data_IF_580565715513
#
_entry.id   IF_580565715513
#
_cell.length_a   1.000
_cell.length_b   1.000
_cell.length_c   1.000
_cell.angle_alpha   90.00
_cell.angle_beta   90.00
_cell.angle_gamma   90.00
#
_symmetry.space_group_name_H-M   'P 1'
#
loop_
_entity.id
_entity.type
_entity.pdbx_description
1 polymer ?
#
# COMPACT_ATOMS: atom_id res chain seq x y z
N UNK A 1 7.77 43.76 1.50
CA UNK A 1 9.27 43.84 1.23
C UNK A 1 10.41 43.22 2.57
N UNK A 2 9.95 43.33 3.40
CA UNK A 2 10.42 42.67 4.69
C UNK A 2 10.28 41.21 4.73
N UNK A 3 9.99 40.45 3.89
CA UNK A 3 10.01 38.68 4.00
C UNK A 3 11.16 38.62 3.40
N UNK A 4 11.73 38.98 2.46
CA UNK A 4 13.14 38.92 1.77
C UNK A 4 13.75 39.24 2.41
N UNK A 5 14.08 40.44 3.05
CA UNK A 5 14.76 40.74 3.90
C UNK A 5 15.04 39.76 5.34
N UNK A 6 14.52 39.56 5.93
CA UNK A 6 14.04 38.55 6.81
C UNK A 6 15.15 37.14 6.77
N UNK A 7 14.34 36.45 5.13
CA UNK A 7 14.80 35.45 4.94
C UNK A 7 16.31 35.23 4.79
N UNK A 8 16.69 36.42 3.86
CA UNK A 8 17.97 36.39 3.76
C UNK A 8 19.20 36.27 4.73
N UNK A 9 19.15 37.35 5.53
CA UNK A 9 19.75 37.25 6.80
C UNK A 9 19.37 36.06 7.73
N UNK A 10 18.65 35.96 8.04
CA UNK A 10 18.19 34.48 8.78
C UNK A 10 19.04 33.34 8.10
N UNK A 11 19.10 33.40 6.53
CA UNK A 11 19.71 32.38 6.49
C UNK A 11 21.59 32.75 6.31
N UNK A 12 21.64 33.77 6.34
CA UNK A 12 23.27 34.21 6.60
C UNK A 12 23.65 33.87 8.17
N UNK A 13 22.77 34.28 8.87
CA UNK A 13 22.81 33.91 10.39
C UNK A 13 22.69 32.38 10.89
N UNK A 14 21.87 31.66 10.31
CA UNK A 14 22.42 30.64 10.69
C UNK A 14 23.48 29.90 10.16
N UNK A 15 24.06 30.48 8.96
CA UNK A 15 25.45 29.58 8.91
C UNK A 15 26.56 30.94 9.55
N UNK A 16 26.41 31.40 10.06
CA UNK A 16 27.35 32.15 11.24
C UNK A 16 27.63 31.01 12.50
N UNK A 17 25.98 30.87 13.05
CA UNK A 17 25.69 30.35 14.10
C UNK A 17 26.35 28.90 13.70
N UNK A 18 26.51 28.44 13.07
CA UNK A 18 27.43 27.03 12.29
C UNK A 18 28.48 27.06 12.38
N UNK A 19 28.86 28.05 12.29
CA UNK A 19 30.42 28.36 12.40
C UNK A 19 31.05 28.33 13.76
N UNK A 20 30.36 28.88 14.70
CA UNK A 20 30.48 29.24 16.29
C UNK A 20 29.78 28.09 16.83
N UNK A 21 29.36 27.33 16.84
CA UNK A 21 29.09 26.30 17.00
C UNK A 21 29.75 25.40 18.69
N UNK A 22 30.92 25.70 18.59
CA UNK A 22 32.08 25.19 19.55
C UNK A 22 31.96 26.24 20.89
N UNK A 23 31.36 27.18 20.80
CA UNK A 23 31.08 28.42 21.93
C UNK A 23 30.01 27.72 22.89
N UNK A 24 30.33 28.32 24.26
CA UNK A 24 28.99 27.52 25.13
C UNK A 24 27.57 27.97 24.53
N UNK A 25 26.60 27.49 25.25
CA UNK A 25 25.40 27.56 24.37
C UNK A 25 24.94 29.14 24.48
N UNK A 26 25.38 29.50 26.09
CA UNK A 26 24.77 30.74 26.34
C UNK A 26 25.79 31.94 25.42
N UNK A 27 26.81 32.01 25.48
CA UNK A 27 27.57 33.20 25.08
C UNK A 27 27.18 32.87 23.24
N UNK A 28 27.08 32.00 22.86
CA UNK A 28 26.36 32.08 21.43
C UNK A 28 25.33 32.63 21.32
N UNK A 29 24.29 32.08 22.22
CA UNK A 29 23.28 33.40 21.88
C UNK A 29 23.06 34.81 21.64
N UNK A 30 23.50 34.83 22.76
CA UNK A 30 24.02 36.51 23.19
C UNK A 30 24.83 37.26 22.09
N UNK A 31 26.09 36.50 21.33
CA UNK A 31 26.19 37.00 20.16
C UNK A 31 25.47 37.31 18.77
N UNK A 32 25.16 35.87 18.71
CA UNK A 32 23.83 35.65 17.66
C UNK A 32 23.02 36.86 17.99
N UNK A 33 22.39 37.19 18.71
CA UNK A 33 21.54 38.30 18.67
C UNK A 33 21.80 39.71 18.68
N UNK A 34 23.22 39.97 18.92
CA UNK A 34 23.89 41.05 18.64
C UNK A 34 24.25 41.01 16.94
N UNK A 35 24.68 40.19 16.39
CA UNK A 35 24.63 39.89 14.89
C UNK A 35 23.55 39.98 14.23
N UNK A 36 22.72 39.68 14.73
CA UNK A 36 21.06 40.00 14.03
C UNK A 36 20.92 41.02 14.24
N UNK A 37 20.89 42.26 14.86
CA UNK A 37 20.70 43.56 15.37
C UNK A 37 21.46 43.99 13.82
N UNK A 38 22.90 43.49 13.82
CA UNK A 38 23.50 44.63 12.87
C UNK A 38 23.37 43.96 11.62
N UNK A 39 23.03 42.65 11.24
CA UNK A 39 22.99 42.28 9.86
C UNK A 39 21.21 42.99 9.84
N UNK A 40 20.42 43.21 10.22
CA UNK A 40 19.39 43.86 9.72
C UNK A 40 19.44 45.51 9.82
N UNK A 41 20.52 45.92 9.94
CA UNK A 41 21.02 47.04 9.77
C UNK A 41 21.88 47.12 8.42
N UNK A 42 22.82 46.48 8.00
CA UNK A 42 23.30 46.21 7.00
C UNK A 42 22.72 46.11 5.74
N UNK A 43 21.57 44.98 5.93
CA UNK A 43 20.47 44.51 4.83
C UNK A 43 19.82 45.72 4.45
N UNK A 44 19.14 46.32 5.51
CA UNK A 44 18.30 47.95 4.97
C UNK A 44 19.40 48.67 4.06
N UNK A 45 20.51 48.95 4.62
CA UNK A 45 20.95 49.75 3.57
C UNK A 45 22.14 48.84 2.18
N UNK A 46 21.70 47.75 1.96
CA UNK A 46 21.62 47.23 0.63
C UNK A 46 20.36 47.79 0.07
N UNK A 47 20.66 48.71 -0.84
CA UNK A 47 19.05 49.32 -1.39
C UNK A 47 18.68 48.42 -3.17
N UNK A 48 18.85 47.53 -2.83
CA UNK A 48 18.63 45.89 -3.83
C UNK A 48 18.23 45.01 -2.52
N UNK A 49 16.88 44.46 -3.14
CA UNK A 49 16.28 43.12 -3.06
C UNK A 49 17.48 42.21 -2.22
N UNK A 50 17.81 42.20 -0.84
CA UNK A 50 18.78 41.29 -0.47
C UNK A 50 18.78 40.33 -0.60
N UNK A 51 19.85 39.66 -1.18
CA UNK A 51 20.29 37.94 -1.45
C UNK A 51 21.22 37.70 -0.42
N UNK A 52 21.50 36.44 0.10
CA UNK A 52 22.21 35.79 0.91
C UNK A 52 23.99 35.94 -0.18
N UNK A 53 23.94 35.82 -1.60
CA UNK A 53 25.09 36.24 -1.98
C UNK A 53 25.47 38.07 -2.06
N UNK A 54 24.55 38.79 -1.97
CA UNK A 54 24.76 40.37 -1.88
C UNK A 54 25.37 40.74 -0.79
N UNK A 55 24.75 39.46 0.40
CA UNK A 55 25.37 39.94 1.98
C UNK A 55 26.45 39.34 1.72
N UNK A 56 27.30 37.97 1.02
CA UNK A 56 28.77 37.54 1.24
C UNK A 56 29.74 38.35 0.36
N UNK A 57 29.04 39.04 -0.32
CA UNK A 57 29.30 40.28 -1.26
C UNK A 57 30.30 41.39 -0.74
N UNK A 58 29.29 42.09 0.24
CA UNK A 58 29.49 42.52 1.49
C UNK A 58 30.41 42.26 2.72
N UNK A 59 30.25 41.47 3.29
CA UNK A 59 30.51 41.15 4.38
C UNK A 59 31.43 39.94 4.72
N UNK A 60 31.74 39.04 3.24
CA UNK A 60 32.54 38.17 2.99
C UNK A 60 31.50 36.62 3.77
N UNK A 61 32.31 35.62 2.59
CA UNK A 61 31.78 34.59 3.64
C UNK A 61 31.32 34.20 4.83
N UNK A 62 30.35 33.91 5.56
CA UNK A 62 29.86 33.69 6.82
C UNK A 62 31.57 33.32 7.85
N UNK A 63 31.72 32.63 7.25
CA UNK A 63 33.65 31.90 7.70
C UNK A 63 33.88 32.87 7.80
N UNK A 64 34.48 33.13 7.10
CA UNK A 64 35.78 34.80 7.03
C UNK A 64 34.88 35.63 8.35
N UNK A 65 33.35 36.07 8.07
CA UNK A 65 32.60 37.24 9.05
C UNK A 65 33.08 36.65 10.58
N UNK A 66 32.67 35.07 10.84
CA UNK A 66 32.37 34.20 12.21
C UNK A 66 34.49 34.70 12.49
N UNK A 67 35.24 33.92 11.63
CA UNK A 67 36.50 34.26 12.06
C UNK A 67 37.05 35.43 12.18
N UNK A 68 36.10 36.61 11.94
CA UNK A 68 36.67 38.14 12.15
C UNK A 68 35.92 38.23 13.47
N UNK A 69 34.46 37.91 13.63
CA UNK A 69 33.77 38.29 14.92
C UNK A 69 34.69 37.44 16.21
N UNK A 70 35.18 35.94 16.14
CA UNK A 70 36.18 35.45 16.82
C UNK A 70 37.26 36.39 17.51
N UNK A 71 37.99 37.04 16.07
CA UNK A 71 39.60 37.94 16.22
C UNK A 71 38.62 39.20 17.64
N UNK A 72 37.80 39.69 17.33
CA UNK A 72 37.13 40.67 17.84
C UNK A 72 36.36 40.43 19.09
N UNK A 73 35.73 39.37 19.36
CA UNK A 73 35.87 38.93 20.86
C UNK A 73 36.69 38.35 21.63
N UNK A 74 37.94 38.25 20.90
CA UNK A 74 39.09 37.18 21.97
C UNK A 74 38.50 35.92 21.69
N UNK A 75 38.22 34.94 20.97
CA UNK A 75 37.73 33.75 21.37
C UNK A 75 39.12 32.71 20.51
N UNK A 76 39.80 31.54 20.88
CA UNK A 76 40.07 30.62 20.82
C UNK A 76 39.63 30.32 19.13
N UNK A 77 41.05 30.35 17.92
CA UNK A 77 40.37 29.80 16.97
C UNK A 77 40.13 28.04 16.89
N UNK A 78 38.91 27.54 16.09
CA UNK A 78 38.05 26.93 16.21
C UNK A 78 38.52 25.59 16.79
N UNK A 79 38.51 24.65 17.87
CA UNK A 79 39.51 23.35 18.10
C UNK A 79 39.49 22.53 16.86
N UNK A 80 40.09 22.56 15.66
CA UNK A 80 40.05 21.38 14.39
C UNK A 80 40.85 20.18 15.16
N UNK A 81 39.79 19.25 15.23
CA UNK A 81 40.10 17.59 15.40
C UNK A 81 40.56 17.28 13.84
N UNK A 82 41.80 16.85 13.57
CA UNK A 82 41.92 16.10 12.48
C UNK A 82 41.09 15.63 11.63
N UNK A 83 40.70 15.87 10.80
CA UNK A 83 39.75 14.68 10.39
C UNK A 83 40.24 13.55 9.88
N UNK A 84 39.67 12.12 10.92
CA UNK A 84 39.98 10.71 10.58
C UNK A 84 39.29 10.52 9.29
N UNK A 85 40.45 10.38 8.53
CA UNK A 85 40.07 10.27 7.08
C UNK A 85 39.05 8.89 7.06
N UNK A 86 39.62 7.55 7.33
CA UNK A 86 39.51 6.22 7.57
C UNK A 86 38.42 6.45 8.83
N UNK A 87 38.08 7.34 9.35
CA UNK A 87 36.51 6.77 10.17
C UNK A 87 35.43 7.69 9.18
N UNK A 88 35.89 8.54 8.67
CA UNK A 88 34.93 8.98 7.24
C UNK A 88 34.78 7.91 6.72
N UNK A 89 35.61 7.44 6.01
CA UNK A 89 35.43 6.55 4.45
C UNK A 89 34.97 5.12 5.30
N UNK A 90 34.90 4.90 6.80
CA UNK A 90 34.48 3.70 7.36
C UNK A 90 32.41 3.80 7.85
N UNK A 91 32.63 5.31 8.29
CA UNK A 91 31.16 5.74 8.23
C UNK A 91 30.46 5.86 6.70
N UNK A 92 31.04 6.02 6.22
CA UNK A 92 29.98 6.67 4.45
C UNK A 92 30.05 4.58 3.57
N UNK A 93 30.99 3.78 3.85
CA UNK A 93 30.53 2.59 4.05
C UNK A 93 29.29 2.07 4.58
N UNK A 94 28.81 2.28 5.81
CA UNK A 94 28.08 1.91 6.73
C UNK A 94 26.85 2.12 6.38
N UNK A 95 26.87 3.46 6.29
CA UNK A 95 26.07 4.43 5.55
C UNK A 95 25.11 4.28 3.98
N UNK A 96 26.03 3.32 3.08
CA UNK A 96 25.97 2.92 2.27
C UNK A 96 24.82 1.47 1.99
N UNK A 97 25.53 0.86 2.96
CA UNK A 97 24.76 -0.40 3.61
C UNK A 97 23.91 -0.44 3.96
N UNK A 98 23.22 0.10 5.10
CA UNK A 98 21.82 1.22 5.26
C UNK A 98 20.77 1.69 4.62
N UNK A 99 21.64 2.61 3.94
CA UNK A 99 20.28 2.66 2.29
C UNK A 99 20.54 1.79 1.26
N UNK A 100 21.33 0.53 0.76
CA UNK A 100 21.02 -0.22 0.22
C UNK A 100 20.86 -1.76 0.73
N UNK A 101 20.90 -2.01 1.59
CA UNK A 101 20.65 -3.55 1.90
C UNK A 101 19.93 -3.37 2.90
N UNK A 102 19.24 -2.75 3.84
CA UNK A 102 17.88 -2.71 4.84
C UNK A 102 16.58 -2.61 4.03
N UNK A 103 16.39 -1.67 2.72
CA UNK A 103 15.44 -1.14 2.05
C UNK A 103 14.91 -2.47 1.06
N UNK A 104 16.03 -2.51 0.48
CA UNK A 104 16.18 -4.11 -0.32
C UNK A 104 15.20 -5.15 0.46
N UNK A 105 15.65 -5.89 1.55
CA UNK A 105 14.79 -6.69 2.17
C UNK A 105 13.33 -6.11 2.41
N UNK A 106 13.48 -5.00 3.11
CA UNK A 106 12.17 -4.47 3.76
C UNK A 106 11.06 -4.46 2.30
N UNK A 107 11.63 -3.96 1.25
CA UNK A 107 10.56 -4.26 -0.58
C UNK A 107 10.21 -5.53 -0.40
N UNK A 108 11.29 -6.64 -0.06
CA UNK A 108 11.14 -7.96 -0.85
C UNK A 108 10.06 -8.24 0.69
N UNK A 109 9.97 -7.89 1.66
CA UNK A 109 8.95 -7.83 2.70
C UNK A 109 7.92 -7.62 2.34
N UNK A 110 7.79 -6.27 1.49
CA UNK A 110 6.49 -5.66 1.53
C UNK A 110 5.66 -6.65 -0.06
N UNK A 111 7.25 -7.46 -0.71
CA UNK A 111 6.28 -8.09 -2.35
C UNK A 111 6.23 -9.97 -2.07
N UNK A 112 6.85 -9.93 -0.43
CA UNK A 112 6.92 -11.38 -0.30
C UNK A 112 5.46 -11.76 -0.21
N UNK A 113 4.33 -12.63 -0.84
CA UNK A 113 3.49 -13.34 -0.53
C UNK A 113 3.47 -14.43 1.30
N UNK A 114 2.73 -14.12 1.88
CA UNK A 114 2.55 -14.89 3.38
C UNK A 114 3.57 -14.32 4.41
N UNK A 115 2.70 -14.30 5.99
CA UNK A 115 3.01 -14.01 6.87
C UNK A 115 4.56 -13.83 7.29
N UNK A 116 5.15 -15.47 6.93
CA UNK A 116 6.08 -16.08 7.28
C UNK A 116 7.85 -15.17 6.87
N UNK A 117 7.92 -14.90 5.01
CA UNK A 117 8.11 -14.26 4.38
C UNK A 117 8.43 -13.00 4.39
N UNK A 118 7.31 -12.55 4.92
CA UNK A 118 7.26 -11.06 5.24
C UNK A 118 7.92 -10.67 6.82
N UNK A 119 7.86 -11.06 7.49
CA UNK A 119 8.14 -11.66 9.02
C UNK A 119 9.48 -11.58 9.22
N UNK A 120 9.90 -12.63 8.43
CA UNK A 120 11.45 -12.64 7.91
C UNK A 120 12.10 -11.72 7.75
N UNK A 121 11.73 -11.59 6.11
CA UNK A 121 12.37 -10.61 5.28
C UNK A 121 12.70 -8.85 5.95
N UNK A 122 11.58 -8.59 6.64
CA UNK A 122 11.16 -7.36 7.29
C UNK A 122 11.76 -7.21 8.56
N UNK A 123 11.95 -8.32 9.33
CA UNK A 123 12.78 -8.53 10.51
C UNK A 123 14.36 -8.08 10.06
N UNK A 124 14.72 -9.26 9.07
CA UNK A 124 16.28 -9.13 8.42
C UNK A 124 16.48 -7.62 7.87
N UNK A 125 15.76 -7.10 7.19
CA UNK A 125 15.72 -5.44 6.61
C UNK A 125 15.67 -4.44 7.64
N UNK A 126 14.99 -4.63 8.93
CA UNK A 126 15.02 -3.44 9.59
C UNK A 126 16.02 -3.73 10.47
N UNK A 127 16.96 -4.85 10.93
CA UNK A 127 17.76 -5.14 11.53
C UNK A 127 18.81 -4.89 10.66
N UNK A 128 19.47 -5.04 9.22
CA UNK A 128 19.81 -4.49 8.80
C UNK A 128 20.47 -2.77 8.30
N UNK A 129 18.85 -2.12 8.57
CA UNK A 129 19.12 -1.15 8.46
C UNK A 129 19.67 -1.05 9.72
N UNK A 130 19.39 -0.83 10.73
CA UNK A 130 19.19 0.24 11.92
C UNK A 130 20.32 0.12 12.88
N UNK A 131 20.74 -1.48 12.53
CA UNK A 131 22.39 -2.14 12.70
C UNK A 131 23.39 -1.01 12.36
N UNK A 132 23.51 -1.57 11.21
CA UNK A 132 24.31 -0.85 10.01
C UNK A 132 24.36 0.94 10.27
N UNK A 133 23.19 1.20 10.39
CA UNK A 133 23.03 2.99 10.39
C UNK A 133 23.89 3.32 11.92
N UNK A 134 23.73 2.50 12.72
CA UNK A 134 24.47 2.16 14.61
C UNK A 134 25.61 2.47 13.80
N UNK A 135 26.16 1.45 13.09
CA UNK A 135 27.62 1.48 12.84
C UNK A 135 28.34 2.99 12.03
N UNK A 136 27.97 3.35 11.60
CA UNK A 136 28.03 4.18 10.32
C UNK A 136 28.68 5.53 11.63
N UNK A 137 27.12 5.71 12.68
CA UNK A 137 27.48 6.71 13.89
C UNK A 137 28.08 6.65 15.05
N UNK A 138 28.81 5.11 14.94
CA UNK A 138 29.50 4.41 16.05
C UNK A 138 31.58 4.61 15.25
N UNK A 139 31.11 4.69 13.96
CA UNK A 139 32.69 5.11 12.88
C UNK A 139 32.91 6.27 12.84
N UNK A 140 31.87 7.04 13.15
CA UNK A 140 32.06 8.77 13.19
C UNK A 140 33.13 9.14 14.86
N UNK A 141 33.45 8.08 15.65
CA UNK A 141 34.25 8.55 16.71
C UNK A 141 33.58 9.81 17.45
N UNK A 142 32.53 10.27 17.40
CA UNK A 142 31.97 11.74 18.47
C UNK A 142 32.57 12.94 17.31
N UNK A 143 33.35 12.57 16.05
CA UNK A 143 33.10 13.80 15.04
C UNK A 143 31.91 13.84 14.18
N UNK A 144 31.67 15.31 13.45
CA UNK A 144 30.48 15.79 12.97
C UNK A 144 30.35 14.82 11.39
N UNK A 145 28.77 14.25 11.44
CA UNK A 145 28.75 13.73 10.21
C UNK A 145 29.18 14.02 9.10
N UNK A 146 29.34 15.37 9.14
CA UNK A 146 29.78 16.42 8.15
C UNK A 146 31.20 16.20 7.33
N UNK A 147 32.40 15.66 8.10
CA UNK A 147 33.23 14.79 7.90
C UNK A 147 33.20 13.67 6.41
N UNK A 148 32.24 13.40 6.23
CA UNK A 148 32.45 12.35 5.34
C UNK A 148 31.93 12.97 3.79
N UNK A 149 31.75 14.02 3.65
CA UNK A 149 31.61 15.42 2.81
C UNK A 149 33.24 15.36 2.43
N UNK A 150 33.96 15.48 3.40
CA UNK A 150 35.34 15.86 2.95
C UNK A 150 36.04 14.71 2.48
N UNK A 151 35.58 13.62 2.24
CA UNK A 151 36.50 12.58 1.21
C UNK A 151 35.82 12.39 0.15
N UNK A 152 36.98 12.28 -1.09
CA UNK A 152 36.80 12.76 -2.26
C UNK A 152 35.47 12.02 -3.07
N UNK A 153 35.18 10.73 -2.97
CA UNK A 153 33.58 10.22 -3.19
C UNK A 153 32.63 11.04 -2.49
N UNK A 154 32.56 11.22 -0.93
CA UNK A 154 31.51 11.98 -0.54
C UNK A 154 31.20 13.56 -1.35
N UNK A 155 32.24 14.37 -1.20
CA UNK A 155 32.36 15.52 -1.96
C UNK A 155 31.86 15.34 -3.45
N UNK A 156 32.63 14.26 -4.35
CA UNK A 156 32.14 14.16 -5.74
C UNK A 156 30.46 13.72 -5.64
N UNK A 157 29.63 13.35 -4.74
CA UNK A 157 28.36 12.67 -5.11
C UNK A 157 27.61 13.90 -4.43
N UNK A 158 28.26 14.73 -3.56
CA UNK A 158 27.08 15.52 -3.24
C UNK A 158 27.07 16.71 -4.16
N UNK A 159 28.48 16.99 -4.72
CA UNK A 159 28.44 17.82 -5.86
C UNK A 159 27.09 17.40 -6.86
N UNK A 160 27.80 16.40 -7.30
CA UNK A 160 26.06 15.40 -8.01
C UNK A 160 24.85 15.73 -8.13
N UNK A 161 24.43 15.61 -6.49
CA UNK A 161 22.99 15.72 -5.92
C UNK A 161 23.24 17.39 -5.80
N UNK A 162 23.68 18.18 -5.05
CA UNK A 162 23.08 19.58 -5.39
C UNK A 162 22.64 19.82 -6.87
N UNK A 163 24.03 19.90 -7.56
CA UNK A 163 23.61 20.16 -8.99
C UNK A 163 22.16 19.41 -9.58
N UNK A 164 21.97 18.41 -8.98
CA UNK A 164 20.38 17.84 -9.69
C UNK A 164 19.26 18.80 -9.22
N UNK A 165 19.73 19.11 -7.68
CA UNK A 165 18.66 19.63 -6.90
C UNK A 165 18.64 21.54 -7.37
N UNK A 166 19.68 21.76 -7.91
CA UNK A 166 19.84 23.10 -8.40
C UNK A 166 18.59 23.54 -9.89
N UNK A 167 18.41 22.13 -10.70
CA UNK A 167 17.67 22.38 -11.43
C UNK A 167 16.18 22.59 -11.35
N UNK A 168 15.74 22.42 -10.05
CA UNK A 168 14.13 22.93 -9.89
C UNK A 168 14.49 23.95 -9.52
N UNK A 169 13.47 24.91 -10.30
CA UNK A 169 13.32 26.30 -9.83
C UNK A 169 13.18 26.96 -8.35
N UNK A 170 13.67 28.18 -7.77
CA UNK A 170 13.65 28.04 -6.33
C UNK A 170 12.53 28.71 -5.46
N UNK A 171 11.10 28.96 -5.95
CA UNK A 171 10.14 28.84 -5.92
C UNK A 171 9.48 27.39 -5.33
N UNK A 172 9.85 26.78 -6.26
CA UNK A 172 8.78 25.47 -6.21
C UNK A 172 9.44 25.00 -5.32
N UNK A 173 11.27 24.64 -4.91
CA UNK A 173 11.86 24.19 -4.39
C UNK A 173 11.69 24.28 -2.73
N UNK A 174 11.66 26.30 -2.47
CA UNK A 174 10.76 26.80 -1.47
C UNK A 174 9.18 26.64 -0.67
N UNK A 175 8.69 26.22 -2.05
CA UNK A 175 7.17 26.11 -1.34
C UNK A 175 7.27 24.38 -0.96
N UNK A 176 8.16 23.44 -1.83
CA UNK A 176 8.49 21.75 -0.91
C UNK A 176 8.86 21.52 0.24
N UNK A 177 9.81 22.23 0.20
CA UNK A 177 10.73 22.38 1.83
C UNK A 177 9.82 23.16 2.87
N UNK A 178 8.93 24.08 2.71
CA UNK A 178 8.17 24.93 3.63
C UNK A 178 6.82 24.10 3.87
N UNK A 179 5.75 23.82 3.23
CA UNK A 179 4.99 23.12 3.27
C UNK A 179 5.07 21.55 3.02
N UNK A 180 5.61 20.77 2.05
CA UNK A 180 6.10 19.54 1.95
C UNK A 180 6.39 18.85 2.97
N UNK A 181 7.60 19.15 3.88
CA UNK A 181 8.17 18.70 4.81
C UNK A 181 7.26 18.53 5.93
N UNK A 182 6.40 19.17 6.83
CA UNK A 182 5.83 18.58 7.42
C UNK A 182 4.73 17.70 6.87
N UNK A 183 4.31 18.18 5.49
CA UNK A 183 3.03 16.93 5.07
C UNK A 183 3.89 15.27 5.17
N UNK A 184 5.07 15.74 4.80
CA UNK A 184 5.47 14.24 4.75
C UNK A 184 6.25 14.09 5.71
N UNK A 185 5.92 14.50 7.00
CA UNK A 185 6.58 13.95 8.48
C UNK A 185 5.10 12.79 8.81
N UNK A 186 3.78 13.81 8.40
CA UNK A 186 2.71 13.39 9.13
C UNK A 186 2.20 11.73 7.86
N UNK A 187 3.07 12.25 6.67
CA UNK A 187 2.23 11.38 5.58
C UNK A 187 3.11 9.96 6.22
N UNK A 188 4.22 10.05 6.17
CA UNK A 188 5.23 8.94 6.54
C UNK A 188 4.85 8.30 7.43
N UNK A 189 4.86 9.18 8.55
CA UNK A 189 4.73 8.60 9.99
C UNK A 189 3.52 7.57 10.28
N UNK A 190 2.04 8.09 9.62
CA UNK A 190 0.74 7.78 9.61
C UNK A 190 1.15 6.35 9.09
N UNK A 191 1.80 5.89 7.77
CA UNK A 191 1.78 5.45 7.03
C UNK A 191 2.37 3.89 7.64
N UNK A 192 3.46 4.43 8.47
CA UNK A 192 4.27 3.54 9.13
C UNK A 192 3.16 3.32 10.05
N UNK A 193 2.98 3.83 11.00
CA UNK A 193 2.46 3.64 12.62
C UNK A 193 1.31 2.69 11.91
N UNK A 194 0.48 3.18 11.22
CA UNK A 194 -1.23 2.02 10.82
C UNK A 194 -0.79 0.37 10.17
N UNK A 195 0.68 0.54 9.62
CA UNK A 195 1.39 -0.63 8.87
C UNK A 195 1.49 -1.25 10.11
N UNK A 196 2.39 -0.70 11.00
CA UNK A 196 2.72 -1.59 12.25
C UNK A 196 1.76 -2.24 12.69
N UNK A 197 0.30 -1.62 13.58
CA UNK A 197 -0.59 -2.28 13.99
C UNK A 197 -1.17 -3.11 13.34
N UNK A 198 -1.76 -2.67 11.84
CA UNK A 198 -2.12 -3.78 10.83
C UNK A 198 -1.29 -5.15 10.89
N UNK A 199 0.11 -5.08 11.06
CA UNK A 199 0.87 -5.94 10.63
C UNK A 199 0.84 -7.33 11.50
N UNK A 200 0.04 -6.73 13.27
CA UNK A 200 -0.05 -7.39 14.01
C UNK A 200 -1.50 -8.04 14.55
N UNK A 201 -2.14 -7.46 13.19
CA UNK A 201 -3.83 -7.79 13.21
C UNK A 201 -4.73 -6.69 14.42
N UNK A 202 -3.70 -5.68 14.66
CA UNK A 202 -4.52 -4.77 16.05
C UNK A 202 -5.44 -3.72 15.19
N UNK A 203 -6.25 -4.68 13.88
CA UNK A 203 -7.15 -3.40 13.12
C UNK A 203 -7.78 -2.12 13.56
N UNK A 204 -8.17 -2.34 14.91
CA UNK A 204 -8.80 -1.04 16.08
C UNK A 204 -8.05 -0.31 16.49
N UNK A 205 -7.19 -0.26 16.30
CA UNK A 205 -6.10 0.58 16.83
C UNK A 205 -4.96 1.13 15.60
N UNK A 206 -5.23 0.82 14.62
CA UNK A 206 -4.45 1.56 13.40
C UNK A 206 -4.49 3.15 12.91
N UNK A 207 -5.97 3.51 13.89
CA UNK A 207 -5.66 4.76 13.71
C UNK A 207 -4.81 5.52 14.61
N UNK A 208 -5.04 5.14 15.74
CA UNK A 208 -3.79 5.47 17.02
C UNK A 208 -2.99 5.17 16.30
N UNK A 209 -2.53 4.32 16.03
CA UNK A 209 -0.98 4.04 15.17
C UNK A 209 -0.55 4.99 14.03
N UNK A 210 -1.18 4.90 13.61
CA UNK A 210 -1.48 6.61 12.27
C UNK A 210 -1.01 7.98 12.97
N UNK A 211 -1.74 8.05 13.77
CA UNK A 211 -1.42 9.39 14.89
C UNK A 211 -0.43 9.42 15.63
N UNK A 212 0.18 8.32 16.19
CA UNK A 212 1.53 8.26 16.97
C UNK A 212 2.52 8.35 16.36
N UNK A 213 2.23 7.24 15.15
CA UNK A 213 3.38 7.16 13.84
C UNK A 213 3.85 8.91 13.17
N UNK A 214 2.80 9.32 13.14
CA UNK A 214 2.57 10.84 12.43
C UNK A 214 3.51 11.72 13.88
N UNK A 215 3.41 11.50 15.29
CA UNK A 215 3.73 12.78 16.13
C UNK A 215 5.20 11.80 16.32
N UNK A 216 5.49 10.68 16.29
CA UNK A 216 6.55 10.12 16.46
C UNK A 216 7.57 10.94 14.99
N UNK A 217 6.92 10.62 14.02
CA UNK A 217 8.11 10.99 12.18
C UNK A 217 7.98 12.71 12.52
N UNK A 218 6.97 13.39 13.15
CA UNK A 218 7.50 14.70 13.36
C UNK A 218 8.50 15.13 14.33
N UNK A 219 8.67 14.11 15.41
CA UNK A 219 9.52 14.52 16.66
C UNK A 219 10.82 13.96 16.17
N UNK A 220 11.30 13.09 15.27
CA UNK A 220 12.18 13.12 14.75
C UNK A 220 12.59 13.61 13.71
N UNK A 221 11.89 14.34 12.72
CA UNK A 221 11.96 15.19 11.92
C UNK A 221 12.41 16.84 12.67
N UNK A 222 12.00 16.67 14.04
CA UNK A 222 12.68 18.36 14.45
C UNK A 222 14.13 17.72 15.03
N UNK A 223 14.04 16.59 15.14
CA UNK A 223 15.50 15.60 16.52
C UNK A 223 16.50 16.18 15.12
N UNK A 224 16.23 15.52 13.71
CA UNK A 224 17.45 15.89 13.04
C UNK A 224 17.80 17.01 12.42
N UNK A 225 16.59 18.07 12.92
CA UNK A 225 17.61 19.38 12.72
C UNK A 225 18.42 19.99 13.69
N UNK A 226 17.71 19.56 14.66
CA UNK A 226 19.12 19.44 16.20
C UNK A 226 20.29 18.69 15.87
N UNK A 227 20.10 17.53 15.55
CA UNK A 227 21.34 16.51 15.56
C UNK A 227 21.66 16.03 13.98
N UNK A 228 22.31 16.22 13.80
CA UNK A 228 22.82 15.50 12.21
C UNK A 228 22.76 13.88 12.09
N UNK A 229 23.20 13.40 13.69
CA UNK A 229 23.83 11.65 13.47
C UNK A 229 22.25 11.33 13.14
N UNK A 230 21.17 11.18 13.57
CA UNK A 230 19.73 11.38 13.01
C UNK A 230 19.91 10.95 11.80
N UNK A 231 19.96 11.56 10.51
CA UNK A 231 20.16 11.50 9.87
C UNK A 231 20.17 10.03 8.58
N UNK A 232 21.58 9.35 9.78
CA UNK A 232 21.98 8.28 9.67
C UNK A 232 21.01 6.62 9.40
N UNK A 233 19.64 7.00 10.04
CA UNK A 233 18.88 6.18 10.48
C UNK A 233 17.66 6.67 9.10
N UNK A 234 17.21 8.35 9.44
CA UNK A 234 16.17 8.36 8.37
C UNK A 234 16.40 8.71 6.95
N UNK A 235 17.67 8.94 6.31
CA UNK A 235 17.67 8.55 5.00
C UNK A 235 17.31 6.88 4.69
N UNK A 236 17.99 6.33 4.90
CA UNK A 236 17.83 4.96 4.73
C UNK A 236 16.25 4.79 4.66
N UNK A 237 15.41 4.63 5.52
CA UNK A 237 14.25 4.98 6.36
C UNK A 237 13.29 5.58 5.20
N UNK A 238 13.66 6.91 4.79
CA UNK A 238 13.23 7.85 3.87
C UNK A 238 13.10 6.81 2.29
N UNK A 239 14.33 5.97 1.82
CA UNK A 239 13.80 5.22 0.77
C UNK A 239 12.87 4.37 0.94
N UNK A 240 12.90 3.35 2.21
CA UNK A 240 11.41 2.87 2.24
C UNK A 240 9.98 3.35 1.55
N UNK A 241 9.96 4.76 2.66
CA UNK A 241 9.01 5.66 2.38
C UNK A 241 8.30 5.98 1.38
N UNK A 242 9.64 6.23 0.52
CA UNK A 242 9.28 7.40 -1.09
C UNK A 242 8.77 5.53 -2.00
N UNK A 243 8.29 4.55 -1.65
CA UNK A 243 8.26 3.52 -2.31
C UNK A 243 6.79 3.40 -1.12
N UNK A 244 6.55 3.19 -0.23
CA UNK A 244 5.46 2.77 0.64
C UNK A 244 4.78 3.75 0.53
N UNK A 245 4.66 4.86 1.19
CA UNK A 245 3.60 6.29 1.25
C UNK A 245 3.06 6.25 -0.07
N UNK A 246 3.39 6.31 -1.38
CA UNK A 246 2.37 6.43 -2.74
C UNK A 246 2.22 4.98 -2.91
N UNK A 247 2.47 3.95 -2.81
CA UNK A 247 1.92 2.77 -3.12
C UNK A 247 0.73 2.41 -1.88
N UNK A 248 0.61 2.84 -0.95
CA UNK A 248 0.17 2.81 0.23
C UNK A 248 -1.59 3.99 -0.09
N UNK A 249 -1.14 5.19 -0.50
CA UNK A 249 -2.04 5.99 -0.81
C UNK A 249 -2.77 5.65 -2.50
N UNK A 250 -2.02 5.20 -3.59
CA UNK A 250 -2.57 4.77 -4.47
C UNK A 250 -3.31 3.39 -4.45
N UNK A 251 -3.35 2.74 -3.48
CA UNK A 251 -4.18 1.51 -2.77
C UNK A 251 -5.60 2.15 -2.22
N UNK A 252 -5.27 2.69 -1.79
CA UNK A 252 -6.33 3.62 -1.35
C UNK A 252 -7.75 4.25 -1.88
N UNK A 253 -6.86 4.97 -2.79
CA UNK A 253 -7.85 6.15 -3.99
C UNK A 253 -8.08 4.58 -5.41
N UNK A 254 -7.92 3.94 -5.74
CA UNK A 254 -8.09 3.46 -7.03
C UNK A 254 -8.92 1.91 -6.95
N UNK A 255 -9.47 1.94 -5.48
CA UNK A 255 -9.98 0.69 -4.46
C UNK A 255 -8.92 -0.97 -5.19
N UNK A 256 -7.42 -0.64 -4.97
CA UNK A 256 -6.47 -1.28 -5.80
C UNK A 256 -6.41 -2.66 -5.30
N UNK A 257 -5.49 -3.50 -5.95
CA UNK A 257 -5.97 -5.19 -5.52
C UNK A 257 -5.45 -5.01 -4.64
N UNK A 258 -6.44 -5.83 -3.31
CA UNK A 258 -6.44 -6.58 -2.34
C UNK A 258 -5.34 -7.23 -1.90
N UNK A 259 -4.02 -7.56 -2.00
CA UNK A 259 -3.03 -8.52 -2.20
C UNK A 259 -1.58 -8.09 -1.36
N UNK A 260 -1.63 -6.65 -0.97
CA UNK A 260 -0.68 -6.29 -0.28
C UNK A 260 -0.67 -5.76 0.58
N UNK A 261 -2.03 -5.12 1.21
CA UNK A 261 -2.31 -4.65 2.98
C UNK A 261 -3.56 -5.17 3.34
N UNK A 262 -4.13 -6.18 2.54
CA UNK A 262 -5.58 -7.05 3.05
C UNK A 262 -4.68 -8.05 3.93
N UNK A 263 -4.24 -7.91 5.52
CA UNK A 263 -4.64 -8.49 6.17
C UNK A 263 -6.27 -8.25 7.22
N UNK A 264 -7.04 -7.59 6.24
CA UNK A 264 -8.38 -6.28 6.89
C UNK A 264 -9.24 -7.41 7.27
N UNK A 265 -9.40 -8.10 7.33
CA UNK A 265 -10.75 -9.05 7.52
C UNK A 265 -10.81 -10.29 8.67
N UNK A 266 -10.00 -10.70 9.48
CA UNK A 266 -10.23 -11.14 10.76
C UNK A 266 -11.09 -10.75 11.90
N UNK A 267 -11.24 -9.68 11.77
CA UNK A 267 -12.18 -8.99 13.13
C UNK A 267 -13.20 -7.66 12.64
N UNK A 268 -13.85 -8.08 12.51
CA UNK A 268 -15.28 -7.32 11.24
C UNK A 268 -16.56 -8.19 10.94
N UNK A 269 -17.43 -9.11 11.80
CA UNK A 269 -18.61 -9.32 11.61
C UNK A 269 -19.19 -7.79 11.38
N UNK A 270 -19.05 -7.52 10.28
CA UNK A 270 -19.96 -6.54 9.25
C UNK A 270 -19.97 -6.95 8.34
N UNK A 271 -20.78 -7.66 7.38
CA UNK A 271 -21.53 -7.39 5.79
C UNK A 271 -21.22 -6.54 5.15
N UNK A 272 -20.40 -6.56 4.72
CA UNK A 272 -19.25 -6.05 3.49
C UNK A 272 -20.86 -6.43 2.29
N UNK A 273 -21.90 -6.05 2.17
CA UNK A 273 -23.05 -6.18 1.15
C UNK A 273 -22.08 -6.36 -0.17
N UNK A 274 -21.39 -6.68 -0.81
CA UNK A 274 -21.01 -7.26 -2.04
C UNK A 274 -22.24 -8.37 -2.24
N UNK A 275 -23.15 -7.94 -3.06
CA UNK A 275 -24.25 -8.61 -3.94
C UNK A 275 -23.56 -9.37 -4.89
N UNK A 276 -22.71 -10.47 -3.79
CA UNK A 276 -22.26 -11.63 -4.73
C UNK A 276 -24.16 -12.50 -4.54
N UNK A 277 -24.49 -12.78 -5.88
CA UNK A 277 -25.81 -13.12 -6.23
C UNK A 277 -25.56 -14.70 -5.94
N UNK A 278 -25.83 -15.50 -5.10
CA UNK A 278 -26.13 -16.44 -4.08
C UNK A 278 -25.91 -17.48 -5.23
N UNK A 279 -24.70 -18.07 -5.73
CA UNK A 279 -24.49 -19.02 -6.69
C UNK A 279 -25.30 -20.39 -6.09
N UNK A 280 -25.84 -20.41 -7.02
CA UNK A 280 -27.27 -21.87 -6.90
C UNK A 280 -28.24 -21.42 -7.63
N UNK A 281 -29.01 -22.66 -8.18
CA UNK A 281 -30.67 -22.78 -8.80
C UNK A 281 -31.70 -21.34 -7.40
N UNK A 282 -32.06 -20.25 -8.45
CA UNK A 282 -32.90 -19.55 -7.51
C UNK A 282 -34.32 -19.16 -8.37
N UNK A 283 -35.34 -19.94 -8.13
CA UNK A 283 -36.39 -20.08 -8.36
C UNK A 283 -37.32 -18.38 -7.87
N UNK A 284 -38.12 -17.13 -8.53
CA UNK A 284 -38.60 -16.19 -7.81
C UNK A 284 -37.87 -15.84 -6.72
N UNK A 285 -36.69 -15.70 -6.88
CA UNK A 285 -36.00 -14.87 -5.60
C UNK A 285 -35.63 -15.88 -4.64
N UNK A 286 -36.32 -16.80 -4.38
CA UNK A 286 -35.68 -17.73 -3.86
C UNK A 286 -34.49 -18.83 -3.96
N UNK A 287 -34.01 -19.46 -3.27
CA UNK A 287 -32.32 -20.27 -3.42
C UNK A 287 -32.99 -21.38 -3.00
N UNK A 288 -33.17 -22.30 -4.36
CA UNK A 288 -33.96 -24.21 -4.37
C UNK A 288 -32.36 -24.66 -3.49
N UNK A 289 -32.49 -25.09 -2.85
CA UNK A 289 -31.66 -26.29 -1.88
C UNK A 289 -31.96 -27.56 -2.40
N UNK A 290 -32.88 -28.22 -2.98
CA UNK A 290 -33.16 -28.95 -3.11
C UNK A 290 -33.99 -29.21 -4.35
N UNK A 291 -34.55 -30.57 -5.39
CA UNK A 291 -35.18 -30.92 -5.94
C UNK A 291 -36.21 -31.89 -6.02
N UNK A 292 -36.98 -31.73 -5.53
CA UNK A 292 -38.25 -33.82 -5.28
C UNK A 292 -38.72 -34.17 -6.57
N UNK A 293 -38.52 -34.55 -7.44
CA UNK A 293 -39.79 -34.71 -8.97
C UNK A 293 -40.44 -36.33 -8.58
N UNK A 294 -41.53 -35.97 -8.68
CA UNK A 294 -42.65 -37.05 -9.25
C UNK A 294 -43.04 -37.27 -10.33
N UNK A 295 -43.93 -38.54 -10.56
CA UNK A 295 -44.38 -39.03 -11.81
C UNK A 295 -45.65 -38.25 -12.03
N UNK A 296 -46.36 -38.97 -13.08
CA UNK A 296 -47.97 -38.33 -13.49
C UNK A 296 -48.73 -39.16 -12.23
N UNK A 297 -48.41 -39.90 -11.46
CA UNK A 297 -49.42 -40.89 -10.57
C UNK A 297 -48.81 -40.06 -9.05
N UNK A 298 -47.74 -39.33 -9.23
CA UNK A 298 -47.48 -38.56 -8.16
C UNK A 298 -46.99 -39.38 -6.87
N UNK A 299 -45.80 -40.31 -7.90
CA UNK A 299 -44.84 -41.09 -7.09
C UNK A 299 -43.79 -40.30 -7.07
N UNK A 300 -42.72 -40.29 -5.88
CA UNK A 300 -41.37 -39.75 -6.15
C UNK A 300 -40.65 -40.58 -7.11
N UNK A 301 -39.48 -40.07 -7.94
CA UNK A 301 -38.74 -40.38 -8.82
C UNK A 301 -37.06 -40.39 -8.89
N UNK A 302 -36.09 -40.74 -9.57
CA UNK A 302 -34.62 -40.18 -8.93
C UNK A 302 -34.30 -40.01 -10.92
N UNK A 303 -33.85 -38.57 -10.90
CA UNK A 303 -33.61 -37.88 -11.91
C UNK A 303 -32.29 -37.35 -11.97
N UNK A 304 -31.38 -37.07 -13.26
CA UNK A 304 -30.62 -35.84 -13.52
C UNK A 304 -31.40 -34.77 -14.56
N UNK A 305 -30.95 -33.93 -13.83
CA UNK A 305 -31.40 -32.73 -14.42
C UNK A 305 -30.60 -31.91 -15.32
N UNK A 306 -30.63 -31.17 -16.30
CA UNK A 306 -29.60 -30.45 -17.25
C UNK A 306 -30.42 -29.07 -17.66
N UNK A 307 -29.93 -28.24 -18.30
CA UNK A 307 -30.60 -26.64 -18.67
C UNK A 307 -30.69 -26.58 -20.02
N UNK A 308 -31.18 -25.68 -20.84
CA UNK A 308 -31.43 -25.93 -22.17
C UNK A 308 -30.03 -25.97 -23.38
N UNK A 309 -28.72 -25.61 -22.41
CA UNK A 309 -27.61 -25.41 -23.39
C UNK A 309 -27.11 -27.46 -22.84
N UNK A 310 -27.78 -27.90 -21.75
CA UNK A 310 -27.58 -29.47 -21.95
C UNK A 310 -26.07 -29.33 -21.07
N UNK A 311 -26.37 -28.41 -19.90
CA UNK A 311 -25.27 -28.66 -18.81
C UNK A 311 -26.23 -28.73 -17.30
N UNK A 312 -25.36 -29.48 -16.42
CA UNK A 312 -25.79 -30.16 -15.58
C UNK A 312 -26.46 -29.29 -14.88
N UNK A 313 -27.89 -29.09 -13.84
CA UNK A 313 -28.23 -28.54 -12.84
C UNK A 313 -27.69 -28.79 -11.55
N UNK A 314 -26.73 -28.52 -10.93
CA UNK A 314 -25.93 -28.83 -9.61
C UNK A 314 -26.77 -27.78 -8.35
N UNK A 315 -26.47 -28.82 -7.62
CA UNK A 315 -26.88 -28.35 -6.14
C UNK A 315 -25.99 -28.57 -4.91
N UNK A 316 -25.73 -28.21 -3.87
CA UNK A 316 -24.71 -28.44 -2.88
C UNK A 316 -25.36 -29.58 -1.87
N UNK A 317 -24.56 -30.83 -1.76
CA UNK A 317 -25.08 -31.64 -1.08
C UNK A 317 -25.08 -31.53 0.25
N UNK A 318 -26.48 -31.91 0.62
CA UNK A 318 -26.92 -31.94 2.47
C UNK A 318 -27.07 -33.02 3.73
N UNK A 319 -26.36 -33.72 3.00
CA UNK A 319 -26.53 -35.02 3.63
C UNK A 319 -24.75 -34.90 4.59
N UNK A 320 -25.18 -36.06 5.36
CA UNK A 320 -24.50 -36.72 6.80
C UNK A 320 -23.20 -36.38 6.85
N UNK A 321 -22.59 -37.06 5.21
CA UNK A 321 -21.49 -36.70 5.03
C UNK A 321 -20.52 -35.38 5.13
N UNK A 322 -21.52 -34.46 4.82
CA UNK A 322 -21.05 -33.24 4.45
C UNK A 322 -20.92 -32.46 5.63
N UNK A 323 -22.03 -33.33 7.16
CA UNK A 323 -21.62 -33.28 8.41
C UNK A 323 -20.31 -33.40 9.10
N UNK A 324 -19.18 -33.95 8.38
CA UNK A 324 -17.60 -35.04 9.31
C UNK A 324 -16.58 -33.61 8.49
N UNK A 325 -16.11 -33.20 9.73
CA UNK A 325 -15.05 -31.94 9.78
C UNK A 325 -14.15 -31.98 8.71
N UNK A 326 -13.90 -32.99 7.94
CA UNK A 326 -12.59 -33.36 6.99
C UNK A 326 -12.93 -33.48 5.72
N UNK A 327 -14.09 -33.04 5.20
CA UNK A 327 -14.53 -33.21 3.75
C UNK A 327 -14.97 -31.82 2.90
N UNK A 328 -14.33 -31.02 1.40
CA UNK A 328 -14.13 -29.84 1.08
C UNK A 328 -15.70 -29.45 0.79
N UNK A 329 -16.13 -28.73 1.72
CA UNK A 329 -16.70 -27.67 1.57
C UNK A 329 -17.80 -27.46 -0.09
N UNK A 330 -18.99 -27.53 0.06
CA UNK A 330 -19.53 -27.59 -1.38
C UNK A 330 -18.93 -28.41 -2.61
N UNK A 331 -19.15 -29.68 -1.98
CA UNK A 331 -19.57 -31.08 -2.60
C UNK A 331 -21.38 -30.75 -4.16
N UNK A 332 -20.74 -30.93 -5.12
CA UNK A 332 -21.88 -30.44 -6.02
C UNK A 332 -22.60 -32.09 -6.11
N UNK A 333 -24.51 -31.45 -6.81
CA UNK A 333 -24.77 -33.33 -7.02
C UNK A 333 -25.83 -32.19 -8.28
N UNK A 334 -25.71 -33.56 -9.65
CA UNK A 334 -26.53 -33.00 -9.96
C UNK A 334 -27.78 -34.18 -10.30
N UNK A 335 -28.18 -35.23 -9.59
CA UNK A 335 -28.72 -36.58 -9.17
C UNK A 335 -29.77 -36.21 -7.95
N UNK A 336 -31.71 -35.93 -8.27
CA UNK A 336 -32.32 -35.22 -7.85
C UNK A 336 -33.47 -36.70 -7.37
N UNK A 337 -34.22 -36.43 -5.88
CA UNK A 337 -33.40 -35.82 -5.12
C UNK A 337 -32.48 -36.28 -4.29
N UNK A 338 -31.99 -35.00 -3.66
CA UNK A 338 -30.79 -34.66 -3.30
C UNK A 338 -31.00 -35.18 -1.67
N UNK A 339 -30.22 -36.26 -0.83
CA UNK A 339 -30.23 -36.62 0.09
C UNK A 339 -29.68 -35.24 1.59
N UNK A 340 -30.95 -35.39 2.41
CA UNK A 340 -30.75 -34.60 3.46
C UNK A 340 -30.79 -35.34 4.50
N UNK A 341 -30.30 -34.49 5.83
CA UNK A 341 -30.58 -34.76 7.08
C UNK A 341 -31.59 -34.84 7.64
N UNK A 342 -32.23 -35.73 8.40
CA UNK A 342 -33.58 -36.06 9.09
C UNK A 342 -33.51 -36.12 10.64
N UNK A 343 -33.86 -34.43 10.35
CA UNK A 343 -34.09 -33.63 12.09
C UNK A 343 -34.98 -35.48 12.72
N UNK A 344 -34.24 -35.90 13.46
CA UNK A 344 -34.72 -36.82 14.34
C UNK A 344 -34.62 -36.78 16.04
N UNK A 345 -35.26 -36.04 16.60
CA UNK A 345 -35.24 -35.51 18.03
C UNK A 345 -34.81 -36.74 19.29
N UNK A 346 -35.30 -38.16 18.36
CA UNK A 346 -34.88 -39.32 19.29
C UNK A 346 -33.46 -40.28 18.51
N UNK A 347 -32.58 -39.32 17.81
CA UNK A 347 -32.39 -40.27 17.10
C UNK A 347 -31.07 -41.14 18.20
N UNK A 348 -30.76 -42.30 17.85
CA UNK A 348 -30.23 -43.17 19.11
C UNK A 348 -28.82 -42.17 18.79
N UNK A 349 -27.81 -42.00 20.22
CA UNK A 349 -26.35 -41.65 19.96
C UNK A 349 -25.53 -42.74 19.92
N UNK A 350 -24.53 -42.16 19.48
CA UNK A 350 -23.01 -42.77 18.84
C UNK A 350 -22.48 -43.26 20.59
N UNK A 351 -21.55 -44.40 20.64
CA UNK A 351 -20.89 -44.20 22.04
C UNK A 351 -20.26 -43.41 22.54
N UNK A 352 -19.76 -41.76 21.99
CA UNK A 352 -19.28 -40.56 22.78
C UNK A 352 -20.44 -39.69 22.75
N UNK A 353 -21.97 -40.01 23.20
CA UNK A 353 -23.08 -39.51 23.12
C UNK A 353 -23.42 -38.32 22.05
N UNK A 354 -23.12 -38.47 21.19
CA UNK A 354 -23.56 -37.43 19.30
C UNK A 354 -24.50 -38.19 19.06
N UNK A 355 -25.62 -37.59 18.53
CA UNK A 355 -26.83 -38.18 17.65
C UNK A 355 -26.03 -38.62 16.06
N UNK A 356 -26.38 -39.87 16.21
CA UNK A 356 -26.35 -40.21 14.30
C UNK A 356 -27.14 -39.97 13.74
N UNK A 357 -26.30 -38.87 12.91
CA UNK A 357 -27.07 -38.80 11.55
C UNK A 357 -27.66 -39.50 10.70
N UNK A 358 -28.66 -38.88 10.39
CA UNK A 358 -29.27 -40.07 9.26
C UNK A 358 -30.08 -39.43 8.12
N UNK A 359 -29.84 -39.60 6.77
CA UNK A 359 -29.81 -39.36 5.79
C UNK A 359 -31.65 -39.73 4.96
N UNK A 360 -32.28 -39.02 4.30
CA UNK A 360 -32.81 -39.31 3.72
C UNK A 360 -33.35 -38.30 2.33
N UNK A 361 -33.96 -39.46 1.60
CA UNK A 361 -33.75 -38.58 0.42
C UNK A 361 -35.33 -38.70 -0.06
N UNK A 362 -36.66 -38.71 0.49
CA UNK A 362 -37.96 -38.44 0.64
C UNK A 362 -38.34 -37.11 0.69
N UNK A 363 -39.34 -36.58 0.16
CA UNK A 363 -39.75 -35.40 0.31
C UNK A 363 -40.75 -34.99 1.31
N UNK A 364 -40.43 -34.03 2.15
CA UNK A 364 -41.40 -33.88 3.43
C UNK A 364 -42.61 -33.56 3.15
N UNK A 365 -43.29 -33.44 2.02
CA UNK A 365 -44.98 -33.37 1.59
C UNK A 365 -45.22 -34.29 0.58
N UNK A 366 -46.76 -33.97 0.77
CA UNK A 366 -47.21 -34.91 -0.57
C UNK A 366 -47.47 -33.80 -1.82
N UNK A 367 -46.86 -33.78 -2.99
CA UNK A 367 -47.32 -33.11 -3.68
C UNK A 367 -49.08 -32.82 -4.44
N UNK A 368 -49.02 -31.43 -4.73
CA UNK A 368 -50.51 -31.40 -5.30
C UNK A 368 -51.17 -32.63 -6.32
N UNK A 369 -52.29 -32.83 -6.34
CA UNK A 369 -52.45 -33.95 -7.14
C UNK A 369 -52.62 -32.94 -8.71
N UNK A 370 -51.74 -33.82 -9.82
CA UNK A 370 -51.67 -33.30 -11.07
C UNK A 370 -53.20 -33.08 -11.65
N UNK A 371 -52.80 -32.00 -12.26
CA UNK A 371 -54.43 -31.52 -12.96
C UNK A 371 -54.74 -32.57 -14.06
N UNK A 372 -56.01 -32.77 -13.94
CA UNK A 372 -56.23 -33.84 -14.55
C UNK A 372 -56.23 -33.15 -16.27
N UNK A 373 -55.18 -33.84 -17.14
CA UNK A 373 -55.40 -33.14 -18.21
C UNK A 373 -56.41 -33.70 -19.07
N UNK A 374 -57.68 -32.77 -19.58
CA UNK A 374 -58.46 -33.05 -19.59
C UNK A 374 -58.16 -33.50 -21.76
N UNK A 375 -58.05 -34.67 -21.57
CA UNK A 375 -57.55 -35.51 -23.08
C UNK A 375 -58.57 -35.13 -24.67
N UNK A 376 -57.77 -34.09 -24.94
CA UNK A 376 -58.37 -32.93 -26.09
C UNK A 376 -58.28 -34.44 -26.96
N UNK A 377 -59.48 -34.65 -27.40
CA UNK A 377 -60.03 -35.57 -28.43
C UNK A 377 -58.72 -35.76 -29.76
N UNK A 378 -58.14 -36.68 -30.15
CA UNK A 378 -57.41 -37.04 -31.03
C UNK A 378 -58.05 -36.23 -32.49
N UNK A 379 -57.39 -35.40 -33.22
CA UNK A 379 -58.02 -34.77 -34.40
C UNK A 379 -57.90 -36.78 -35.62
N UNK A 380 -58.70 -37.19 -35.33
CA UNK A 380 -59.43 -38.21 -36.71
C UNK A 380 -58.29 -38.20 -37.86
N UNK A 381 -57.39 -39.32 -38.52
CA UNK A 381 -56.29 -39.32 -39.57
C UNK A 381 -57.42 -39.44 -40.62
N UNK A 382 -56.90 -38.17 -41.41
CA UNK A 382 -57.67 -37.97 -42.84
C UNK A 382 -56.83 -38.76 -44.20
N UNK A 383 -57.24 -39.41 -44.50
CA UNK A 383 -56.57 -40.11 -45.68
C UNK A 383 -55.49 -39.93 -46.68
N UNK A 384 -54.28 -40.68 -47.09
CA UNK A 384 -54.11 -40.57 -48.22
C UNK A 384 -54.31 -40.09 -49.22
N UNK A 385 -53.23 -39.17 -49.92
CA UNK A 385 -53.40 -39.46 -51.41
C UNK A 385 -52.10 -39.26 -51.44
N UNK A 386 -51.55 -40.14 -52.74
CA UNK A 386 -50.13 -40.95 -53.10
C UNK A 386 -49.83 -39.76 -54.24
N UNK A 387 -48.41 -39.94 -54.77
CA UNK A 387 -47.90 -38.65 -55.62
C UNK A 387 -48.05 -38.72 -56.74
N UNK A 388 -47.76 -37.36 -57.91
CA UNK A 388 -47.04 -37.97 -58.86
C UNK A 388 -45.72 -36.61 -59.63
N UNK A 389 -45.43 -36.38 -59.71
CA UNK A 389 -43.80 -36.08 -59.84
C UNK A 389 -43.74 -34.70 -61.37
N UNK A 390 -42.57 -33.98 -60.61
CA UNK A 390 -42.51 -33.04 -61.70
C UNK A 390 -41.08 -32.41 -61.45
N UNK A 391 -40.21 -32.42 -62.29
CA UNK A 391 -38.88 -31.76 -62.53
C UNK A 391 -38.01 -30.83 -61.64
N UNK A 392 -36.38 -31.45 -61.56
CA UNK A 392 -35.55 -30.70 -61.41
C UNK A 392 -34.97 -29.43 -61.70
N UNK A 393 -34.69 -28.64 -61.25
CA UNK A 393 -33.82 -27.24 -61.47
C UNK A 393 -32.93 -27.24 -60.79
N UNK A 394 -31.62 -26.83 -60.98
CA UNK A 394 -29.91 -26.37 -60.18
C UNK A 394 -30.48 -24.45 -60.24
N UNK A 395 -29.49 -23.81 -59.54
CA UNK A 395 -29.66 -22.50 -58.85
C UNK A 395 -28.90 -21.84 -59.24
N UNK A 396 -29.00 -20.20 -59.30
CA UNK A 396 -28.62 -19.39 -60.28
C UNK A 396 -28.32 -17.80 -59.24
N UNK A 397 -27.52 -17.12 -58.50
CA UNK A 397 -26.84 -16.75 -57.77
C UNK A 397 -27.39 -14.58 -58.14
N UNK A 398 -27.38 -14.09 -57.17
CA UNK A 398 -27.16 -12.97 -57.25
C UNK A 398 -27.33 -12.25 -55.72
N UNK A 399 -25.88 -11.62 -55.50
CA UNK A 399 -25.55 -10.27 -54.95
C UNK A 399 -24.68 -9.65 -54.71
N UNK A 400 -23.76 -8.63 -55.17
CA UNK A 400 -22.66 -8.25 -55.60
C UNK A 400 -22.49 -7.09 -53.88
N UNK A 401 -20.91 -6.84 -53.66
CA UNK A 401 -20.50 -6.48 -52.84
C UNK A 401 -20.32 -4.17 -52.15
N UNK A 402 -20.36 -4.71 -50.85
CA UNK A 402 -20.33 -3.20 -50.21
C UNK A 402 -19.17 -2.66 -49.32
N UNK A 403 -17.76 -1.90 -50.08
CA UNK A 403 -17.17 -1.18 -49.51
C UNK A 403 -16.54 -1.47 -47.96
N UNK A 404 -15.03 -1.48 -48.09
CA UNK A 404 -14.38 -1.41 -47.12
C UNK A 404 -13.79 0.17 -46.87
N UNK A 405 -13.52 0.54 -46.19
CA UNK A 405 -12.69 2.10 -46.00
C UNK A 405 -11.62 2.07 -45.11
N UNK A 406 -10.73 2.49 -45.49
CA UNK A 406 -9.14 1.97 -45.11
C UNK A 406 -8.59 3.47 -45.18
N UNK A 407 -8.71 4.21 -44.09
CA UNK A 407 -8.42 5.68 -43.45
C UNK A 407 -6.52 5.88 -43.57
N UNK A 408 -5.61 6.59 -44.15
CA UNK A 408 -4.68 7.01 -44.11
C UNK A 408 -3.95 7.77 -43.44
N UNK A 409 -2.81 7.33 -42.58
CA UNK A 409 -2.23 8.28 -41.24
C UNK A 409 -1.81 9.74 -42.24
N UNK A 410 -1.68 10.56 -41.30
CA UNK A 410 -1.44 11.92 -41.28
C UNK A 410 -0.18 12.33 -39.92
N UNK A 411 0.76 12.57 -40.04
CA UNK A 411 2.33 12.88 -38.97
C UNK A 411 2.06 12.09 -37.71
#
# INVERSE_FOLDING_TARGET
MNSTLTGAVATYLAQVRAELSDLPPGELEDVLDDVAGHLTEVAAEVGQVPTATGLQERLGTPRQYADELRRAAGYPPPKRVPADNKAAGSALRWGLIASTVGPFFLVIALLGRGRDVTAFFGLVGLTALVFSAHLGVKALRGQSPRIVLDTPRGASTAAAIRESIDQIPPNVRRELVTIGQPVWWVARGAVGGASFFAFFGANAVTVVGALAGAALSIWVGRRTQQDARWLWYVVPLNLVAAIIVPAWLAASFVGGPSSIFNNYNDYRGSSSSSYNPPSGLVLDGVSVSNIYPFDEQGRQVHVRLYNQDGQPINLERQDCAMQSSNRPQNELSNFFPLVTVQDDPNAPVDADGVPICKDSDKAPFVPPPAPATSATSSPTPVSSVTPTPSASVKPSATAKPGATLTVPPTR
#
